data_IF_558074824783
#
_entry.id   IF_558074824783
#
_cell.length_a   1.000
_cell.length_b   1.000
_cell.length_c   1.000
_cell.angle_alpha   90.00
_cell.angle_beta   90.00
_cell.angle_gamma   90.00
#
_symmetry.space_group_name_H-M   'P 1'
#
loop_
_entity.id
_entity.type
_entity.pdbx_description
1 polymer ?
#
# COMPACT_ATOMS: atom_id res chain seq x y z
N UNK A 1 -15.29 -10.18 9.35
CA UNK A 1 -14.74 -9.21 9.99
C UNK A 1 -12.87 -9.18 10.15
N UNK A 2 -12.85 -9.80 9.45
CA UNK A 2 -10.81 -9.72 9.45
C UNK A 2 -10.54 -8.13 9.04
N UNK A 3 -10.83 -7.66 8.49
CA UNK A 3 -10.07 -6.14 8.09
C UNK A 3 -10.10 -4.98 9.27
N UNK A 4 -11.10 -5.12 10.20
CA UNK A 4 -11.51 -4.43 11.37
C UNK A 4 -10.50 -4.78 12.50
N UNK A 5 -10.48 -6.53 12.24
CA UNK A 5 -9.42 -6.80 13.23
C UNK A 5 -8.09 -6.99 13.16
N UNK A 6 -7.30 -6.59 11.53
CA UNK A 6 -6.05 -6.87 11.52
C UNK A 6 -6.11 -5.02 11.52
N UNK A 7 -6.93 -3.82 11.02
CA UNK A 7 -6.62 -2.13 11.26
C UNK A 7 -6.40 -2.08 12.57
N UNK A 8 -7.31 -3.12 13.42
CA UNK A 8 -7.13 -2.92 14.99
C UNK A 8 -5.55 -3.15 15.36
N UNK A 9 -5.06 -3.97 15.23
CA UNK A 9 -3.66 -4.46 15.53
C UNK A 9 -2.80 -3.86 14.94
N UNK A 10 -3.14 -3.08 13.72
CA UNK A 10 -2.05 -2.38 12.83
C UNK A 10 -1.95 -1.04 13.70
N UNK A 11 -3.27 -0.45 13.84
CA UNK A 11 -3.40 0.82 14.67
C UNK A 11 -2.17 0.72 16.13
N UNK A 12 -2.81 -0.15 17.45
CA UNK A 12 -1.86 -0.77 18.02
C UNK A 12 -0.57 -0.71 17.77
N UNK A 13 0.05 -1.63 16.69
CA UNK A 13 1.43 -1.64 16.35
C UNK A 13 1.99 -0.07 15.81
N UNK A 14 1.63 1.19 15.36
CA UNK A 14 1.83 1.90 14.88
C UNK A 14 1.90 3.22 15.94
N UNK A 15 0.17 3.01 16.70
CA UNK A 15 0.24 4.24 17.58
C UNK A 15 0.98 3.86 18.79
N UNK A 16 0.94 3.03 19.46
CA UNK A 16 1.29 2.58 21.05
C UNK A 16 2.84 1.78 20.74
N UNK A 17 2.97 0.89 20.00
CA UNK A 17 4.44 0.62 20.20
C UNK A 17 4.98 1.63 19.60
N UNK A 18 4.53 2.31 18.14
CA UNK A 18 5.58 3.42 17.35
C UNK A 18 6.73 2.75 16.66
N UNK A 19 6.13 1.36 16.06
CA UNK A 19 6.92 0.67 15.06
C UNK A 19 6.33 1.25 14.04
N UNK A 20 7.34 0.69 12.73
CA UNK A 20 7.01 1.17 11.46
C UNK A 20 6.92 0.14 10.64
N UNK A 21 5.60 0.38 9.49
CA UNK A 21 5.02 -0.51 8.79
C UNK A 21 5.04 -0.03 7.61
N UNK A 22 5.62 -1.21 6.95
CA UNK A 22 5.61 -0.38 4.96
C UNK A 22 4.88 -1.58 4.54
N UNK A 23 4.02 -1.27 3.55
CA UNK A 23 2.63 -1.89 3.01
C UNK A 23 3.43 -2.07 1.38
N UNK A 24 3.75 -3.31 0.75
CA UNK A 24 3.75 -3.56 -0.68
C UNK A 24 2.72 -3.94 -1.48
N UNK A 25 2.48 -3.40 -2.49
CA UNK A 25 0.93 -3.95 -3.04
C UNK A 25 1.40 -4.21 -4.05
N UNK A 26 1.24 -5.46 -4.30
CA UNK A 26 1.37 -5.86 -5.72
C UNK A 26 0.03 -7.37 -6.56
N UNK A 27 0.42 -7.35 -7.40
CA UNK A 27 -0.66 -7.92 -8.40
C UNK A 27 -1.30 -9.18 -8.19
N UNK A 28 -2.43 -9.13 -8.20
CA UNK A 28 -3.27 -8.30 -7.56
C UNK A 28 -3.97 -7.62 -6.17
N UNK A 29 -3.75 -6.98 -6.12
CA UNK A 29 -4.28 -6.04 -4.76
C UNK A 29 -5.93 -5.27 -4.37
N UNK A 30 -6.78 -6.08 -4.14
CA UNK A 30 -8.06 -5.79 -4.19
C UNK A 30 -9.37 -5.70 -3.15
N UNK A 31 -10.19 -5.43 -3.20
CA UNK A 31 -11.26 -5.47 -2.17
C UNK A 31 -10.57 -5.06 -0.62
N UNK A 32 -10.89 -6.08 -0.03
CA UNK A 32 -11.27 -5.59 1.66
C UNK A 32 -9.50 -5.51 2.09
N UNK A 33 -8.41 -5.90 1.05
CA UNK A 33 -7.09 -5.50 1.40
C UNK A 33 -6.60 -4.50 1.38
N UNK A 34 -7.26 -3.59 0.04
CA UNK A 34 -7.38 -2.62 -0.31
C UNK A 34 -7.77 -1.58 0.45
N UNK A 35 -9.03 -2.06 1.20
CA UNK A 35 -10.03 -1.48 1.98
C UNK A 35 -9.36 -1.44 3.57
N UNK A 36 -8.14 -1.78 3.85
CA UNK A 36 -8.05 -2.52 5.12
C UNK A 36 -6.38 -2.12 5.12
N UNK A 37 -5.49 -2.94 5.92
CA UNK A 37 -4.12 -2.74 6.11
C UNK A 37 -3.10 -2.82 5.31
N UNK A 38 -3.46 -3.08 3.99
CA UNK A 38 -2.74 -2.92 2.33
C UNK A 38 -2.78 -1.20 2.25
N UNK A 39 -3.69 -0.08 2.52
CA UNK A 39 -3.52 1.27 2.82
C UNK A 39 -3.25 1.96 4.32
N UNK A 40 -2.99 1.25 5.16
CA UNK A 40 -2.39 1.85 6.06
C UNK A 40 -1.17 1.44 6.51
N UNK A 41 -0.32 1.43 5.55
CA UNK A 41 0.88 1.72 5.52
C UNK A 41 1.89 3.11 5.89
N UNK A 42 2.72 3.25 7.14
CA UNK A 42 3.19 4.48 7.41
C UNK A 42 4.21 4.84 5.40
N UNK A 43 4.89 4.13 5.16
CA UNK A 43 4.72 4.08 3.62
C UNK A 43 4.25 2.65 2.96
N UNK A 44 3.80 3.07 1.90
CA UNK A 44 3.23 2.41 0.85
C UNK A 44 3.52 2.26 -0.36
N UNK A 45 4.05 1.04 -0.76
CA UNK A 45 5.10 0.87 -2.05
C UNK A 45 4.24 0.33 -3.50
N UNK A 46 3.84 0.38 -4.47
CA UNK A 46 3.61 -0.96 -5.44
C UNK A 46 4.70 -1.31 -6.36
N UNK A 47 4.01 -2.20 -6.92
CA UNK A 47 5.15 -2.51 -7.90
C UNK A 47 4.19 -2.00 -9.35
N UNK A 48 5.39 -2.09 -10.09
CA UNK A 48 5.51 -1.62 -11.97
C UNK A 48 3.89 -2.64 -12.30
N UNK A 49 3.27 -2.00 -12.69
CA UNK A 49 2.10 -2.38 -13.53
C UNK A 49 1.26 -3.51 -12.91
N UNK A 50 1.19 -2.91 -11.58
CA UNK A 50 0.13 -3.99 -10.60
C UNK A 50 -1.22 -3.14 -10.69
N UNK A 51 -2.49 -4.17 -10.44
CA UNK A 51 -3.72 -4.02 -10.33
C UNK A 51 -4.58 -3.81 -9.09
N UNK A 52 -4.42 -2.47 -8.60
CA UNK A 52 -4.90 -1.87 -7.33
C UNK A 52 -6.39 -1.63 -7.46
N UNK A 53 -7.25 -2.12 -6.67
CA UNK A 53 -8.88 -1.82 -6.92
C UNK A 53 -9.69 -2.10 -5.55
N UNK A 54 -10.72 -1.19 -4.84
CA UNK A 54 -11.46 -1.34 -4.42
C UNK A 54 -12.40 -2.64 -5.06
N UNK A 55 -13.19 -1.78 -6.01
CA UNK A 55 -13.79 -2.94 -6.43
C UNK A 55 -13.31 -2.72 -8.45
N UNK A 56 -13.66 -4.34 -8.08
CA UNK A 56 -12.93 -4.92 -9.53
C UNK A 56 -13.81 -3.74 -10.97
N UNK A 57 -12.85 -3.59 -12.06
CA UNK A 57 -13.80 -2.98 -13.36
C UNK A 57 -15.10 -3.21 -13.41
N UNK A 58 -15.36 -4.51 -13.62
CA UNK A 58 -16.62 -5.08 -13.88
C UNK A 58 -17.81 -4.88 -13.02
N UNK A 59 -17.15 -4.85 -11.78
CA UNK A 59 -18.66 -4.17 -10.82
C UNK A 59 -18.71 -2.90 -10.98
N UNK A 60 -17.48 -2.09 -11.36
CA UNK A 60 -18.24 -0.49 -11.18
C UNK A 60 -18.89 -0.54 -13.01
N UNK A 61 -18.30 -1.03 -14.04
CA UNK A 61 -18.74 -0.74 -15.64
C UNK A 61 -20.45 -1.20 -15.17
N UNK A 62 -20.58 -2.41 -14.46
CA UNK A 62 -22.16 -2.88 -14.33
C UNK A 62 -23.12 -1.58 -13.18
N UNK A 63 -22.27 -0.92 -12.63
CA UNK A 63 -22.85 -0.23 -11.67
C UNK A 63 -23.22 1.05 -12.10
N UNK A 64 -22.24 1.56 -13.06
CA UNK A 64 -22.14 3.16 -14.03
C UNK A 64 -22.67 3.11 -15.06
N UNK A 65 -23.12 1.42 -15.37
CA UNK A 65 -23.69 1.93 -17.35
C UNK A 65 -22.33 2.63 -17.91
N UNK A 66 -20.94 2.39 -17.68
CA UNK A 66 -20.56 3.33 -18.38
C UNK A 66 -18.98 2.23 -18.38
N UNK A 67 -17.87 2.54 -19.89
CA UNK A 67 -16.97 1.80 -19.73
C UNK A 67 -15.60 2.37 -18.58
N UNK A 68 -15.19 1.92 -17.98
CA UNK A 68 -13.94 2.39 -17.43
C UNK A 68 -12.46 2.34 -18.49
N UNK A 69 -11.78 3.28 -18.66
CA UNK A 69 -10.86 3.19 -19.18
C UNK A 69 -9.96 2.31 -18.98
N UNK A 70 -9.12 1.40 -20.27
CA UNK A 70 -7.86 0.48 -18.88
C UNK A 70 -6.80 1.30 -18.80
N UNK A 71 -5.90 0.62 -17.87
CA UNK A 71 -5.30 0.98 -16.93
C UNK A 71 -5.59 1.96 -15.62
N UNK A 72 -6.73 2.52 -15.63
CA UNK A 72 -7.17 3.84 -14.48
C UNK A 72 -7.58 2.87 -13.51
N UNK A 73 -6.98 1.62 -13.08
CA UNK A 73 -6.62 0.65 -11.69
C UNK A 73 -5.42 0.29 -12.00
N UNK A 74 -4.53 0.61 -12.64
CA UNK A 74 -3.26 0.38 -12.81
C UNK A 74 -2.09 1.25 -11.77
N UNK A 75 -0.96 0.38 -11.52
CA UNK A 75 -0.63 1.55 -9.87
C UNK A 75 0.11 2.64 -10.75
N UNK A 76 0.71 2.76 -12.18
CA UNK A 76 0.90 4.33 -12.84
C UNK A 76 -0.03 5.23 -12.66
N UNK A 77 -1.62 5.32 -12.94
CA UNK A 77 -2.54 5.78 -12.78
C UNK A 77 -2.61 6.19 -11.04
N UNK A 78 -3.18 5.28 -10.69
CA UNK A 78 -3.22 5.71 -9.32
C UNK A 78 -2.05 6.42 -8.21
N UNK A 79 -0.98 6.34 -9.06
CA UNK A 79 0.74 6.90 -8.41
C UNK A 79 0.45 8.67 -8.58
N UNK A 80 -0.29 8.57 -9.73
CA UNK A 80 -0.38 10.35 -10.36
C UNK A 80 -1.63 10.63 -9.67
N UNK A 81 -2.51 9.79 -8.74
CA UNK A 81 -3.80 10.26 -7.82
C UNK A 81 -3.40 10.74 -6.33
N UNK A 82 -1.89 10.23 -5.76
CA UNK A 82 -1.34 10.05 -4.75
C UNK A 82 -2.15 9.10 -3.75
N UNK A 83 -2.04 7.97 -3.86
CA UNK A 83 -2.52 6.73 -3.67
C UNK A 83 -1.67 5.76 -2.64
N UNK A 84 -0.50 6.17 -3.01
CA UNK A 84 1.30 5.58 -2.40
C UNK A 84 2.20 5.88 -2.58
N UNK A 85 3.17 5.90 -2.16
CA UNK A 85 4.63 6.90 -2.01
C UNK A 85 5.66 6.73 -2.99
N UNK A 86 5.47 5.34 -3.55
CA UNK A 86 6.55 4.93 -5.05
C UNK A 86 6.03 3.75 -5.50
N UNK A 87 6.44 3.51 -6.69
CA UNK A 87 6.44 2.64 -7.68
C UNK A 87 7.87 2.01 -7.67
N UNK A 88 8.37 0.74 -7.25
CA UNK A 88 9.52 -0.07 -6.96
C UNK A 88 9.66 -0.91 -7.90
N UNK A 89 10.26 -1.45 -8.63
CA UNK A 89 10.46 -2.66 -9.28
C UNK A 89 11.20 -4.24 -8.32
N UNK A 90 10.74 -5.09 -8.29
CA UNK A 90 10.82 -6.11 -7.72
C UNK A 90 12.38 -6.17 -7.60
N UNK A 91 13.04 -6.18 -8.29
CA UNK A 91 14.80 -6.27 -8.36
C UNK A 91 15.28 -4.98 -7.30
N UNK A 92 14.79 -4.14 -6.97
CA UNK A 92 15.32 -2.66 -6.56
C UNK A 92 14.65 -3.07 -5.02
N UNK A 93 13.58 -3.57 -5.07
CA UNK A 93 12.70 -3.20 -3.62
C UNK A 93 13.31 -4.04 -2.39
N UNK A 94 14.61 -4.87 -2.36
CA UNK A 94 15.19 -5.33 -1.60
C UNK A 94 16.55 -3.80 -1.20
N UNK A 95 16.75 -3.39 -2.03
CA UNK A 95 17.74 -2.11 -1.29
C UNK A 95 16.99 -0.83 -0.95
N UNK A 96 15.64 -0.76 -1.92
CA UNK A 96 14.74 0.80 -1.35
C UNK A 96 14.26 0.20 0.10
N UNK A 97 13.78 -1.27 0.52
CA UNK A 97 13.49 -1.84 1.80
C UNK A 97 14.81 -1.23 3.42
N UNK A 98 16.10 -1.56 2.88
CA UNK A 98 17.28 -1.83 3.64
C UNK A 98 16.95 -0.12 3.52
N UNK A 99 17.47 0.55 3.03
CA UNK A 99 17.28 1.96 2.98
C UNK A 99 16.15 2.95 3.74
N UNK A 100 14.81 2.21 3.80
CA UNK A 100 14.16 2.50 4.67
C UNK A 100 13.95 1.96 5.82
N UNK A 101 14.18 1.31 6.31
CA UNK A 101 14.27 0.53 7.05
C UNK A 101 15.85 1.13 8.48
N UNK A 102 16.89 1.26 7.49
CA UNK A 102 18.14 1.89 7.83
C UNK A 102 17.36 3.56 8.54
N UNK A 103 17.09 4.38 7.21
CA UNK A 103 16.16 5.70 7.67
C UNK A 103 15.41 5.68 9.11
N UNK A 104 14.35 4.72 9.02
CA UNK A 104 13.19 4.68 10.47
C UNK A 104 14.35 3.92 11.68
N UNK A 105 15.33 2.81 11.14
CA UNK A 105 16.11 2.15 12.75
C UNK A 105 16.80 3.80 13.33
N UNK A 106 16.93 4.86 12.43
CA UNK A 106 17.95 6.08 12.70
C UNK A 106 17.52 6.40 14.44
N UNK A 107 17.46 5.46 15.44
CA UNK A 107 16.95 6.02 16.31
C UNK A 107 18.63 7.46 16.82
N UNK A 108 17.92 8.33 17.22
CA UNK A 108 19.23 9.00 18.02
C UNK A 108 20.07 8.16 19.07
N UNK A 109 21.16 8.32 18.54
CA UNK A 109 22.65 8.18 19.26
C UNK A 109 22.24 8.55 20.66
N UNK A 110 21.52 8.69 21.48
CA UNK A 110 21.08 9.02 22.67
C UNK A 110 22.09 7.93 23.77
N UNK A 111 23.32 7.54 23.72
CA UNK A 111 24.01 7.52 25.23
C UNK A 111 23.61 8.53 25.74
N UNK A 112 22.67 7.89 27.04
CA UNK A 112 23.15 8.27 28.06
C UNK A 112 21.36 7.29 28.87
#
# INVERSE_FOLDING_TARGET
MQMAKISSALYDYQANKKLFYVSILTSPTTGGVTASFGMLGDIIIAEPNTYIAFAGKRVIEQTLNKTIPDGSQAAEYLFHKGLFDSIVPRNLLKGVLCELFQLHAFFPLTQN
#
